data_IF_313289053978
#
_entry.id   IF_313289053978
#
_cell.length_a   1.000
_cell.length_b   1.000
_cell.length_c   1.000
_cell.angle_alpha   90.00
_cell.angle_beta   90.00
_cell.angle_gamma   90.00
#
_symmetry.space_group_name_H-M   'P 1'
#
loop_
_entity.id
_entity.type
_entity.pdbx_description
1 polymer ?
#
# COMPACT_ATOMS: atom_id res chain seq x y z
N UNK A 1 7.37 16.96 24.93
CA UNK A 1 7.65 16.67 23.32
C UNK A 1 6.56 16.60 23.03
N UNK A 2 5.49 15.53 23.08
CA UNK A 2 4.04 15.21 22.47
C UNK A 2 3.49 16.89 21.54
N UNK A 3 3.20 17.41 23.16
CA UNK A 3 2.59 18.71 22.34
C UNK A 3 3.21 19.84 21.29
N UNK A 4 4.37 19.56 21.35
CA UNK A 4 4.86 20.76 19.85
C UNK A 4 5.01 19.23 18.63
N UNK A 5 4.65 18.15 18.45
CA UNK A 5 4.97 17.59 17.33
C UNK A 5 3.24 17.30 17.19
N UNK A 6 2.30 17.43 18.16
CA UNK A 6 0.75 17.80 17.60
C UNK A 6 0.71 18.93 16.87
N UNK A 7 1.09 19.81 17.67
CA UNK A 7 1.08 21.82 16.91
C UNK A 7 1.97 21.34 15.29
N UNK A 8 2.67 20.39 15.23
CA UNK A 8 3.53 20.65 13.67
C UNK A 8 2.60 19.92 12.46
N UNK A 9 1.88 19.13 13.38
CA UNK A 9 0.74 17.71 12.62
C UNK A 9 -0.26 18.81 12.34
N UNK A 10 -0.87 19.60 13.40
CA UNK A 10 -1.68 20.21 12.94
C UNK A 10 -1.53 21.56 12.23
N UNK A 11 -0.42 21.98 12.30
CA UNK A 11 0.10 23.32 11.17
C UNK A 11 0.07 22.84 10.35
N UNK A 12 0.94 21.78 9.67
CA UNK A 12 0.42 21.18 8.21
C UNK A 12 -0.46 21.12 8.06
N UNK A 13 -1.24 20.46 8.47
CA UNK A 13 -3.01 20.49 8.00
C UNK A 13 -3.46 21.06 7.93
N UNK A 14 -3.25 22.44 9.00
CA UNK A 14 -3.62 23.94 8.23
C UNK A 14 -2.69 24.92 7.11
N UNK A 15 -2.20 24.12 7.07
CA UNK A 15 -0.99 24.89 6.00
C UNK A 15 -2.04 24.46 4.45
N UNK A 16 -2.19 23.32 4.59
CA UNK A 16 -2.94 22.30 3.57
C UNK A 16 -4.76 22.97 3.30
N UNK A 17 -5.25 23.54 4.85
CA UNK A 17 -6.56 24.29 4.33
C UNK A 17 -6.67 25.52 3.32
N UNK A 18 -6.59 25.65 1.84
CA UNK A 18 -7.83 26.57 1.33
C UNK A 18 -8.03 25.74 -0.10
N UNK A 19 -7.38 25.06 -0.54
CA UNK A 19 -7.23 24.04 -1.80
C UNK A 19 -7.02 23.37 -2.21
N UNK A 20 -6.33 21.85 -1.23
CA UNK A 20 -5.93 20.67 -1.66
C UNK A 20 -7.03 19.78 -1.34
N UNK A 21 -7.03 18.84 -2.69
CA UNK A 21 -7.74 17.71 -2.32
C UNK A 21 -6.80 16.55 -1.10
N UNK A 22 -7.80 16.03 -1.18
CA UNK A 22 -7.61 15.05 0.00
C UNK A 22 -8.43 14.00 -0.27
N UNK A 23 -7.76 13.17 -0.22
CA UNK A 23 -8.53 11.47 -0.31
C UNK A 23 -8.25 10.49 0.63
N UNK A 24 -9.19 9.32 0.86
CA UNK A 24 -9.46 8.86 1.46
C UNK A 24 -9.43 7.25 0.89
N UNK A 25 -8.82 6.22 0.97
CA UNK A 25 -8.69 5.47 0.26
C UNK A 25 -9.18 3.80 1.56
N UNK A 26 -10.30 3.14 1.54
CA UNK A 26 -10.73 2.15 2.28
C UNK A 26 -10.45 0.64 1.70
N UNK A 27 -9.19 0.37 2.44
CA UNK A 27 -8.32 -1.10 1.36
C UNK A 27 -8.55 -2.27 2.66
N UNK A 28 -9.45 -3.76 1.29
CA UNK A 28 -9.15 -4.87 2.04
C UNK A 28 -8.11 -5.11 0.82
N UNK A 29 -7.10 -5.82 1.24
CA UNK A 29 -5.96 -6.80 0.69
C UNK A 29 -5.45 -8.33 0.77
N UNK A 30 -4.68 -9.33 -0.31
CA UNK A 30 -4.63 -10.14 0.43
C UNK A 30 -2.61 -9.91 0.21
N UNK A 31 -1.67 -10.18 1.29
CA UNK A 31 -0.35 -10.56 1.37
C UNK A 31 0.24 -11.76 1.39
N UNK A 32 0.47 -12.52 0.37
CA UNK A 32 1.68 -13.53 0.39
C UNK A 32 2.91 -13.30 1.43
N UNK A 33 3.21 -13.92 2.32
CA UNK A 33 4.13 -14.09 3.25
C UNK A 33 5.16 -15.26 3.39
N UNK A 34 6.41 -15.32 3.28
CA UNK A 34 7.13 -16.49 3.31
C UNK A 34 8.32 -16.30 4.50
N UNK A 35 7.94 -16.32 5.66
CA UNK A 35 8.90 -16.02 6.54
C UNK A 35 9.23 -17.88 6.82
N UNK A 36 10.70 -18.02 5.69
CA UNK A 36 11.06 -19.39 5.77
C UNK A 36 12.04 -19.99 6.86
N UNK A 37 12.90 -19.01 7.74
CA UNK A 37 13.79 -19.46 8.42
C UNK A 37 12.90 -19.56 9.76
N UNK A 38 11.92 -18.62 9.67
CA UNK A 38 10.59 -19.27 11.10
C UNK A 38 10.07 -20.42 11.13
N UNK A 39 9.59 -20.55 10.21
CA UNK A 39 8.79 -21.77 8.96
C UNK A 39 9.55 -22.66 9.69
N UNK A 40 10.84 -23.02 9.40
CA UNK A 40 11.78 -23.89 9.62
C UNK A 40 12.27 -24.06 10.71
N UNK A 41 12.27 -23.03 12.16
CA UNK A 41 12.33 -23.55 13.36
C UNK A 41 10.67 -23.75 13.79
N UNK A 42 9.62 -23.53 13.22
CA UNK A 42 8.61 -24.04 13.89
C UNK A 42 8.33 -25.83 13.58
N UNK A 43 8.83 -26.04 12.37
CA UNK A 43 9.18 -27.27 11.59
C UNK A 43 9.74 -27.97 12.73
N UNK A 44 11.19 -27.54 12.90
CA UNK A 44 12.23 -28.48 13.85
C UNK A 44 11.46 -28.79 15.26
N UNK A 45 10.93 -27.80 15.73
CA UNK A 45 10.50 -28.01 17.22
C UNK A 45 9.55 -29.40 17.00
N UNK A 46 8.93 -29.48 16.11
CA UNK A 46 8.43 -31.23 16.70
C UNK A 46 9.12 -32.05 16.29
N UNK A 47 10.04 -31.87 15.28
CA UNK A 47 11.08 -32.68 14.99
C UNK A 47 12.30 -32.79 16.48
N UNK A 48 12.19 -32.09 17.01
CA UNK A 48 13.12 -32.10 18.48
C UNK A 48 12.43 -32.40 19.30
N UNK A 49 10.86 -32.81 19.42
CA UNK A 49 10.68 -33.29 20.33
C UNK A 49 9.95 -35.18 19.80
N UNK A 50 11.20 -35.58 18.74
CA UNK A 50 11.31 -36.95 18.49
C UNK A 50 9.76 -37.37 17.55
N UNK A 51 9.27 -36.34 16.91
CA UNK A 51 8.12 -36.72 16.22
C UNK A 51 8.81 -36.99 14.27
N UNK A 52 9.84 -37.40 13.90
CA UNK A 52 10.23 -37.39 12.65
C UNK A 52 9.50 -37.81 11.70
N UNK A 53 7.92 -38.42 11.56
CA UNK A 53 7.55 -38.70 10.78
C UNK A 53 6.61 -37.61 10.46
N UNK A 54 6.50 -36.58 11.10
CA UNK A 54 5.53 -35.52 10.73
C UNK A 54 6.22 -34.77 9.55
N UNK A 55 4.97 -34.71 8.50
CA UNK A 55 5.43 -34.22 7.22
C UNK A 55 4.74 -32.85 7.68
N UNK A 56 5.31 -32.27 8.38
CA UNK A 56 4.81 -31.02 8.88
C UNK A 56 5.64 -29.62 8.31
N UNK A 57 5.03 -29.30 6.68
CA UNK A 57 4.82 -28.22 6.07
C UNK A 57 4.11 -26.99 6.59
N UNK A 58 4.63 -26.88 7.29
CA UNK A 58 4.27 -25.20 7.72
C UNK A 58 4.20 -24.35 7.03
N UNK A 59 2.45 -23.72 7.21
CA UNK A 59 2.20 -22.81 6.05
C UNK A 59 2.22 -21.33 6.58
N UNK A 60 2.78 -20.98 7.76
CA UNK A 60 2.76 -20.14 8.40
C UNK A 60 3.08 -18.78 7.60
N UNK A 61 2.64 -17.61 7.57
CA UNK A 61 2.08 -16.46 7.06
C UNK A 61 2.17 -16.80 5.50
N UNK A 62 1.99 -18.03 4.74
CA UNK A 62 1.48 -17.95 3.22
C UNK A 62 0.45 -17.13 2.90
N UNK A 63 -1.07 -17.09 2.39
CA UNK A 63 -1.98 -15.86 2.06
C UNK A 63 -2.88 -15.27 3.66
N UNK A 64 -2.60 -14.72 3.53
CA UNK A 64 -3.06 -13.44 4.98
C UNK A 64 -3.76 -12.27 4.07
N UNK A 65 -5.24 -12.26 4.41
CA UNK A 65 -6.17 -11.34 4.21
C UNK A 65 -5.89 -9.85 5.21
N UNK A 66 -5.90 -8.99 4.73
CA UNK A 66 -5.69 -7.49 5.64
C UNK A 66 -6.89 -6.23 4.94
N UNK A 67 -6.98 -5.22 5.68
CA UNK A 67 -7.62 -4.26 5.75
C UNK A 67 -7.17 -3.31 6.23
N UNK A 68 -7.24 -1.85 5.59
CA UNK A 68 -6.76 -0.35 5.64
C UNK A 68 -7.26 -0.07 5.32
N UNK A 69 -6.57 2.09 5.83
CA UNK A 69 -6.72 3.03 5.45
C UNK A 69 -5.78 3.69 5.23
N UNK A 70 -5.54 4.44 3.76
CA UNK A 70 -4.81 5.29 2.95
C UNK A 70 -5.29 6.96 3.38
N UNK A 71 -5.11 7.94 3.84
CA UNK A 71 -4.83 8.92 3.50
C UNK A 71 -3.94 9.63 3.01
N UNK A 72 -4.21 10.48 1.40
CA UNK A 72 -3.85 10.55 0.42
C UNK A 72 -4.05 12.53 0.80
N UNK A 73 -2.81 13.25 0.92
CA UNK A 73 -2.73 14.72 0.30
C UNK A 73 -2.50 15.18 -0.62
N UNK A 74 -3.08 15.53 -1.37
CA UNK A 74 -2.38 16.17 -2.75
C UNK A 74 -1.64 17.95 -2.89
N UNK A 75 -0.34 17.61 -2.88
CA UNK A 75 0.88 18.64 -3.00
C UNK A 75 0.61 19.41 -4.54
N UNK A 76 0.26 18.53 -5.58
CA UNK A 76 -0.07 18.88 -6.79
C UNK A 76 -1.36 17.85 -7.54
N UNK A 77 -1.47 18.07 -8.86
CA UNK A 77 -2.06 17.09 -9.42
C UNK A 77 -1.69 15.58 -9.92
N UNK A 78 -0.81 15.73 -9.72
CA UNK A 78 0.12 14.17 -10.02
C UNK A 78 0.94 13.67 -9.04
N UNK A 79 0.85 14.69 -7.35
CA UNK A 79 1.81 14.02 -6.43
C UNK A 79 0.70 14.02 -4.73
N UNK A 80 0.67 13.08 -4.47
CA UNK A 80 0.44 12.91 -2.76
C UNK A 80 1.30 12.58 -1.93
N UNK A 81 0.92 13.26 -0.88
CA UNK A 81 1.47 12.65 0.20
C UNK A 81 0.94 11.50 1.15
N UNK A 82 1.48 10.05 1.46
CA UNK A 82 0.62 9.24 1.70
C UNK A 82 0.75 8.93 3.04
N UNK A 83 -0.37 8.74 3.92
CA UNK A 83 -0.25 8.02 5.22
C UNK A 83 -1.01 7.08 5.08
N UNK A 84 -0.35 5.83 5.50
CA UNK A 84 -1.00 4.24 5.33
C UNK A 84 -1.22 3.98 6.55
N UNK A 85 -2.39 2.77 7.23
CA UNK A 85 -2.33 2.43 7.83
C UNK A 85 -2.93 1.16 7.45
N UNK A 86 -2.40 -0.02 7.49
CA UNK A 86 -2.71 -1.60 7.45
C UNK A 86 -2.93 -2.26 8.52
N UNK A 87 -3.57 -3.45 8.15
CA UNK A 87 -3.59 -4.32 9.15
C UNK A 87 -3.92 -5.69 8.85
N UNK A 88 -3.49 -6.42 8.82
CA UNK A 88 -3.18 -7.97 8.53
C UNK A 88 -2.75 -9.25 9.93
N UNK A 89 -3.69 -10.46 10.03
CA UNK A 89 -3.40 -11.40 11.09
C UNK A 89 -3.23 -12.86 9.95
N UNK A 90 -2.23 -13.21 10.53
CA UNK A 90 -1.82 -14.74 10.52
C UNK A 90 -1.79 -15.22 11.81
N UNK A 91 -2.59 -17.06 11.52
CA UNK A 91 -2.04 -17.67 12.49
C UNK A 91 -2.29 -18.83 12.31
N UNK A 92 -1.09 -19.83 12.99
CA UNK A 92 -0.62 -21.42 12.40
C UNK A 92 -0.65 -21.68 13.98
N UNK A 93 -1.70 -23.02 13.54
CA UNK A 93 -1.59 -24.18 15.22
C UNK A 93 -0.64 -25.54 14.59
N UNK A 94 -0.01 -26.07 14.92
CA UNK A 94 0.31 -27.35 14.99
C UNK A 94 0.14 -28.23 16.12
N UNK A 95 -0.30 -28.88 15.78
CA UNK A 95 -0.91 -30.26 16.86
C UNK A 95 -0.76 -31.70 16.82
N UNK A 96 0.04 -32.23 17.66
CA UNK A 96 0.87 -33.52 17.48
C UNK A 96 0.21 -34.60 18.38
N UNK A 97 -0.89 -35.79 18.16
CA UNK A 97 -1.33 -36.12 18.78
C UNK A 97 -1.05 -38.07 19.27
N UNK A 98 -0.98 -38.72 19.85
CA UNK A 98 -0.61 -40.10 19.98
C UNK A 98 -1.70 -40.44 19.38
N UNK A 99 -1.60 -41.52 18.54
CA UNK A 99 -2.84 -42.01 17.28
C UNK A 99 -3.30 -43.07 18.32
N UNK A 100 -2.45 -43.96 18.83
CA UNK A 100 -3.16 -44.70 19.87
C UNK A 100 -4.11 -44.43 20.55
N UNK A 101 -3.33 -43.40 21.53
CA UNK A 101 -4.15 -42.77 23.05
C UNK A 101 -5.22 -41.70 22.44
N UNK A 102 -5.13 -41.10 21.55
CA UNK A 102 -5.85 -39.86 21.24
C UNK A 102 -5.27 -38.45 22.37
N UNK A 103 -4.07 -38.57 22.90
CA UNK A 103 -3.69 -37.69 23.83
C UNK A 103 -2.67 -36.63 23.06
N UNK A 104 -2.83 -35.26 23.37
CA UNK A 104 -2.27 -34.44 22.95
C UNK A 104 -0.86 -34.57 23.09
N UNK A 105 -0.14 -34.52 22.73
CA UNK A 105 1.44 -34.43 22.88
C UNK A 105 2.23 -33.16 22.68
N UNK A 106 1.79 -32.74 22.05
CA UNK A 106 2.86 -31.07 21.45
C UNK A 106 1.41 -30.46 20.28
N UNK A 107 1.88 -28.75 20.62
CA UNK A 107 1.57 -27.68 20.53
C UNK A 107 1.93 -26.67 20.12
N UNK A 108 2.30 -26.11 18.83
CA UNK A 108 2.86 -24.99 18.73
C UNK A 108 2.15 -24.11 18.06
N UNK A 109 1.76 -23.01 18.56
CA UNK A 109 0.72 -22.27 18.02
C UNK A 109 1.42 -20.54 17.79
N UNK A 110 1.85 -20.07 16.74
CA UNK A 110 2.28 -18.92 16.22
C UNK A 110 1.20 -18.11 15.78
N UNK A 111 0.43 -17.08 16.29
CA UNK A 111 -0.42 -16.13 15.88
C UNK A 111 0.42 -14.65 15.74
N UNK A 112 -0.18 -13.65 14.81
CA UNK A 112 0.43 -12.86 14.32
C UNK A 112 -0.18 -11.50 13.98
N UNK A 113 -1.30 -10.55 15.13
CA UNK A 113 -1.85 -9.32 14.44
C UNK A 113 -1.20 -8.21 14.20
N UNK A 114 -0.66 -8.02 13.25
CA UNK A 114 0.08 -6.71 12.66
C UNK A 114 -0.37 -5.86 12.12
N UNK A 115 -0.24 -4.63 12.80
CA UNK A 115 -0.38 -3.08 11.81
C UNK A 115 0.43 -1.93 11.60
N UNK A 116 0.85 -2.04 10.41
CA UNK A 116 1.98 -1.62 9.42
C UNK A 116 1.35 0.01 9.46
N UNK A 117 1.96 1.12 9.79
CA UNK A 117 1.99 2.69 9.93
C UNK A 117 3.15 3.17 9.11
N UNK A 118 2.65 3.51 7.62
CA UNK A 118 3.64 4.18 7.00
C UNK A 118 3.00 5.57 6.52
N UNK A 119 4.21 6.08 6.31
CA UNK A 119 4.37 7.38 5.60
C UNK A 119 5.23 7.29 3.71
N UNK A 120 4.64 8.25 2.82
CA UNK A 120 5.00 7.95 1.98
C UNK A 120 4.41 9.00 0.75
N UNK A 121 4.93 9.14 -0.77
CA UNK A 121 4.09 9.61 -1.78
C UNK A 121 3.80 8.91 -2.90
N UNK A 122 3.05 9.18 -3.59
CA UNK A 122 1.91 8.73 -4.33
C UNK A 122 2.40 9.94 -5.83
N UNK A 123 2.94 9.14 -6.79
CA UNK A 123 2.68 9.71 -8.14
C UNK A 123 1.79 8.90 -9.06
N UNK A 124 0.85 9.94 -9.27
CA UNK A 124 -0.35 9.70 -10.48
C UNK A 124 -0.09 10.26 -11.73
N UNK A 125 -0.73 9.51 -12.53
CA UNK A 125 -0.56 9.62 -13.87
C UNK A 125 -1.74 10.18 -14.47
N UNK A 126 -1.73 11.29 -15.05
CA UNK A 126 -2.72 11.87 -15.80
C UNK A 126 -2.36 11.63 -17.07
N UNK A 127 -3.90 10.82 -17.44
CA UNK A 127 -3.89 10.44 -18.57
C UNK A 127 -4.65 11.70 -20.06
N UNK A 128 -4.21 12.41 -20.64
CA UNK A 128 -4.85 12.46 -21.61
C UNK A 128 -6.12 12.46 -22.24
N UNK A 129 -7.24 12.87 -21.65
CA UNK A 129 -8.49 12.98 -22.21
C UNK A 129 -9.27 11.87 -20.93
N UNK A 130 -8.98 11.48 -19.80
CA UNK A 130 -9.52 10.32 -18.99
C UNK A 130 -9.60 11.30 -17.46
N UNK A 131 -10.64 11.86 -17.02
CA UNK A 131 -10.24 11.87 -15.64
C UNK A 131 -11.33 11.01 -14.42
N UNK A 132 -11.05 10.10 -15.16
CA UNK A 132 -12.25 8.53 -15.18
C UNK A 132 -11.25 7.92 -14.06
N UNK A 133 -9.99 7.55 -14.88
CA UNK A 133 -9.55 6.58 -14.92
C UNK A 133 -7.82 6.87 -14.50
N UNK A 134 -7.37 6.87 -13.30
CA UNK A 134 -5.82 7.42 -12.83
C UNK A 134 -4.99 6.43 -12.58
N UNK A 135 -3.89 5.51 -13.36
CA UNK A 135 -2.97 5.22 -13.05
C UNK A 135 -2.13 6.03 -12.04
N UNK A 136 -1.23 4.42 -11.25
CA UNK A 136 -0.10 5.87 -10.05
C UNK A 136 0.58 4.75 -9.98
N UNK A 137 1.83 5.36 -8.67
CA UNK A 137 2.85 4.73 -8.43
C UNK A 137 3.31 4.85 -7.26
N UNK A 138 3.41 4.54 -6.14
CA UNK A 138 3.46 4.96 -4.64
C UNK A 138 4.55 4.19 -3.90
N UNK A 139 5.22 4.94 -3.27
CA UNK A 139 6.39 4.23 -2.21
C UNK A 139 6.17 4.88 -0.64
N UNK A 140 6.24 4.07 -0.24
CA UNK A 140 5.78 4.70 1.08
C UNK A 140 7.04 3.43 2.48
N UNK A 141 7.39 4.55 3.64
CA UNK A 141 8.26 3.25 5.13
C UNK A 141 7.52 3.79 6.24
N UNK A 142 7.37 2.68 6.70
CA UNK A 142 6.90 2.86 8.51
C UNK A 142 7.38 1.83 9.17
N UNK A 143 6.32 1.83 9.94
CA UNK A 143 6.45 0.69 11.48
C UNK A 143 5.66 -0.54 10.98
N UNK A 144 6.28 -1.68 12.10
CA UNK A 144 5.01 -2.56 12.19
C UNK A 144 5.10 -2.97 13.40
N UNK A 145 3.86 -2.18 13.60
CA UNK A 145 3.47 -2.75 15.29
C UNK A 145 1.85 -3.91 15.33
N UNK A 146 3.07 -5.12 16.23
CA UNK A 146 2.79 -6.23 17.07
C UNK A 146 1.40 -5.78 17.57
N UNK A 147 0.10 -5.62 17.33
CA UNK A 147 -1.36 -5.89 18.07
C UNK A 147 -1.15 -6.68 19.44
N UNK A 148 -0.86 -8.17 18.87
CA UNK A 148 -1.16 -9.14 19.43
C UNK A 148 -0.16 -10.13 18.43
N UNK A 149 1.01 -10.31 19.18
CA UNK A 149 2.11 -11.49 18.41
C UNK A 149 2.39 -11.99 19.40
N UNK A 150 2.62 -13.57 19.32
CA UNK A 150 2.97 -14.27 20.21
C UNK A 150 3.39 -15.77 19.31
N UNK A 151 4.43 -17.02 20.29
CA UNK A 151 4.53 -18.02 19.08
C UNK A 151 4.38 -18.66 20.59
N UNK A 152 3.69 -19.53 20.85
CA UNK A 152 3.71 -20.38 22.26
C UNK A 152 3.77 -21.95 21.56
N UNK A 153 4.90 -22.60 23.06
CA UNK A 153 5.03 -23.83 22.58
C UNK A 153 4.60 -24.52 23.80
N UNK A 154 3.52 -25.73 23.72
CA UNK A 154 3.32 -26.42 24.96
C UNK A 154 3.52 -27.98 24.42
N UNK A 155 3.89 -28.86 25.46
CA UNK A 155 3.75 -30.53 25.61
C UNK A 155 3.36 -30.61 26.68
N UNK A 156 2.64 -32.12 26.90
CA UNK A 156 2.21 -32.70 28.01
C UNK A 156 3.47 -32.96 28.51
N UNK A 157 3.49 -32.65 30.44
CA UNK A 157 4.23 -32.84 31.18
C UNK A 157 4.01 -34.75 31.12
N UNK A 158 3.17 -34.96 30.97
CA UNK A 158 3.43 -36.40 31.11
C UNK A 158 3.97 -37.37 29.71
N UNK A 159 3.97 -36.78 29.01
CA UNK A 159 5.20 -37.40 27.97
C UNK A 159 6.77 -36.44 28.32
N UNK A 160 7.04 -35.87 29.04
CA UNK A 160 8.29 -35.21 29.49
C UNK A 160 9.15 -35.86 29.61
N UNK A 161 9.43 -36.86 30.35
CA UNK A 161 10.68 -38.03 30.30
C UNK A 161 10.92 -38.65 28.93
N UNK A 162 10.66 -38.91 27.54
CA UNK A 162 11.56 -38.95 26.38
C UNK A 162 12.05 -37.47 25.88
N UNK A 163 11.91 -36.56 26.63
CA UNK A 163 12.39 -35.65 25.63
C UNK A 163 13.69 -34.75 25.88
N UNK A 164 14.18 -34.64 26.85
CA UNK A 164 15.14 -34.19 27.30
C UNK A 164 16.17 -35.23 27.40
N UNK A 165 17.44 -35.33 27.14
CA UNK A 165 18.80 -35.66 26.81
C UNK A 165 18.79 -36.16 28.28
N UNK A 166 19.04 -37.76 28.59
CA UNK A 166 19.33 -38.58 30.07
C UNK A 166 20.61 -38.02 30.50
N UNK A 167 21.47 -37.48 29.55
CA UNK A 167 22.44 -36.53 30.11
C UNK A 167 22.31 -35.03 31.32
N UNK A 168 21.39 -34.65 31.10
CA UNK A 168 21.26 -33.22 31.81
C UNK A 168 19.79 -34.04 32.66
N UNK A 169 20.30 -34.31 34.11
CA UNK A 169 19.30 -34.43 35.36
C UNK A 169 18.87 -33.16 35.58
N UNK A 170 18.04 -32.37 34.72
CA UNK A 170 16.80 -31.63 35.16
C UNK A 170 15.81 -32.04 34.63
N UNK A 171 14.83 -32.60 35.80
CA UNK A 171 13.72 -32.27 36.79
C UNK A 171 13.39 -33.41 37.51
N UNK A 172 13.78 -33.05 38.45
CA UNK A 172 13.57 -33.95 39.37
C UNK A 172 12.49 -33.26 40.80
N UNK A 173 12.24 -32.24 40.76
CA UNK A 173 11.95 -31.20 41.87
C UNK A 173 10.79 -30.20 41.83
N UNK A 174 10.90 -29.97 40.47
CA UNK A 174 9.55 -28.30 39.92
C UNK A 174 8.31 -29.02 39.39
N UNK A 175 7.21 -29.46 40.28
CA UNK A 175 5.75 -29.70 39.77
C UNK A 175 5.46 -28.89 38.64
N UNK A 176 5.79 -27.38 38.88
CA UNK A 176 5.35 -26.29 38.11
C UNK A 176 5.94 -25.67 37.18
N UNK A 177 6.89 -26.94 36.59
CA UNK A 177 7.44 -26.97 35.28
C UNK A 177 6.62 -26.80 34.16
N UNK A 178 5.45 -25.98 33.97
CA UNK A 178 4.89 -26.02 33.16
C UNK A 178 6.11 -25.88 31.21
N UNK A 179 5.54 -26.79 30.44
CA UNK A 179 6.26 -26.88 29.14
C UNK A 179 5.82 -26.18 28.35
N UNK A 180 5.65 -25.07 28.67
CA UNK A 180 4.63 -23.58 27.94
C UNK A 180 6.01 -22.69 28.04
N UNK A 181 6.12 -22.25 26.45
CA UNK A 181 7.36 -21.13 26.49
C UNK A 181 6.73 -20.10 25.22
N UNK A 182 6.78 -18.90 25.38
CA UNK A 182 6.07 -18.25 25.05
C UNK A 182 7.39 -16.91 24.44
N UNK A 183 6.93 -16.51 23.19
CA UNK A 183 8.05 -15.11 23.01
C UNK A 183 6.67 -14.31 22.29
N UNK A 184 6.94 -12.74 22.59
CA UNK A 184 6.16 -11.88 21.83
C UNK A 184 6.95 -11.45 20.95
N UNK A 185 6.44 -10.79 19.93
CA UNK A 185 7.12 -10.40 18.63
C UNK A 185 6.96 -9.04 19.14
N UNK A 186 8.80 -8.35 18.64
CA UNK A 186 8.68 -7.15 18.26
C UNK A 186 7.77 -6.39 17.70
N UNK A 187 8.54 -5.13 17.30
CA UNK A 187 8.45 -3.79 16.42
C UNK A 187 9.14 -3.99 15.51
N UNK A 188 8.36 -4.15 14.10
CA UNK A 188 9.27 -3.99 13.31
C UNK A 188 9.56 -2.79 12.09
N UNK A 189 10.25 -2.62 11.25
CA UNK A 189 10.20 -1.60 9.80
C UNK A 189 10.36 -2.05 8.68
N UNK A 190 9.49 -1.45 7.77
CA UNK A 190 9.95 -1.84 6.72
C UNK A 190 9.00 -0.73 5.81
N UNK A 191 9.09 -1.16 4.16
CA UNK A 191 8.43 -0.27 3.13
C UNK A 191 7.52 -1.02 2.04
N UNK A 192 6.96 -0.25 1.56
CA UNK A 192 6.58 -1.00 0.04
C UNK A 192 6.30 -0.07 -1.10
N UNK A 193 6.18 -0.94 -1.93
CA UNK A 193 6.08 -0.39 -3.74
C UNK A 193 4.76 -0.49 -4.00
N UNK A 194 3.97 0.35 -4.16
CA UNK A 194 2.84 -0.11 -4.91
C UNK A 194 2.24 0.84 -6.43
N UNK A 195 1.86 -0.30 -7.12
CA UNK A 195 0.96 0.26 -8.32
C UNK A 195 -0.30 0.16 -8.67
N UNK A 196 -0.99 1.02 -9.18
CA UNK A 196 -2.35 0.57 -8.89
C UNK A 196 -3.21 1.41 -10.22
N UNK A 197 -4.62 1.87 -10.19
CA UNK A 197 -5.63 2.55 -10.85
C UNK A 197 -6.96 2.80 -9.79
N UNK A 198 -6.50 4.23 -9.80
CA UNK A 198 -7.98 4.74 -8.86
C UNK A 198 -8.94 5.00 -10.22
N UNK A 199 -10.10 4.52 -10.31
CA UNK A 199 -11.69 4.49 -11.09
C UNK A 199 -12.22 5.18 -10.36
N UNK A 200 -12.38 6.57 -11.02
CA UNK A 200 -13.64 7.30 -10.45
C UNK A 200 -15.30 7.88 -11.00
N UNK A 201 -15.67 6.96 -10.48
CA UNK A 201 -17.42 6.99 -10.87
C UNK A 201 -18.03 8.41 -10.49
N UNK A 202 -17.68 9.27 -9.29
CA UNK A 202 -18.17 10.65 -9.74
C UNK A 202 -16.83 11.55 -8.98
N UNK A 203 -17.10 12.91 -8.73
CA UNK A 203 -15.91 13.69 -8.58
C UNK A 203 -15.15 13.62 -7.27
N UNK A 204 -16.16 12.72 -6.49
CA UNK A 204 -15.81 12.51 -4.69
C UNK A 204 -15.97 10.56 -4.91
N UNK A 205 -16.17 9.70 -5.37
CA UNK A 205 -16.40 8.29 -5.48
C UNK A 205 -15.77 7.62 -6.15
N UNK A 206 -14.99 6.72 -5.83
CA UNK A 206 -14.59 5.65 -6.91
C UNK A 206 -13.77 4.29 -6.43
N UNK A 207 -13.19 3.76 -6.78
CA UNK A 207 -12.35 2.87 -6.49
C UNK A 207 -11.05 2.05 -7.01
N UNK A 208 -10.05 1.94 -5.64
CA UNK A 208 -8.72 1.39 -6.42
C UNK A 208 -8.43 -0.12 -6.42
N UNK A 209 -7.74 -0.46 -6.98
CA UNK A 209 -7.48 -1.65 -7.83
C UNK A 209 -5.88 -1.45 -7.65
N UNK A 210 -4.95 -2.35 -7.13
CA UNK A 210 -3.50 -1.82 -6.25
C UNK A 210 -2.93 -3.59 -6.11
N UNK A 211 -1.70 -3.55 -6.51
CA UNK A 211 -0.68 -4.70 -6.38
C UNK A 211 0.64 -4.02 -6.20
N UNK A 212 1.75 -5.07 -5.10
CA UNK A 212 2.95 -4.34 -4.99
C UNK A 212 3.68 -5.75 -4.25
N UNK A 213 4.55 -4.76 -3.77
CA UNK A 213 6.13 -5.38 -3.00
C UNK A 213 5.62 -5.00 -1.58
N UNK A 214 5.86 -5.78 -0.61
CA UNK A 214 6.77 -4.97 1.34
C UNK A 214 8.04 -5.96 1.65
N UNK A 215 8.60 -5.24 1.63
CA UNK A 215 9.61 -5.30 2.31
C UNK A 215 9.41 -5.16 3.59
N UNK A 216 9.69 -5.92 4.59
CA UNK A 216 9.28 -5.59 6.19
C UNK A 216 9.91 -7.12 6.93
N UNK A 217 10.23 -6.63 7.97
CA UNK A 217 11.25 -7.69 8.81
C UNK A 217 11.17 -6.99 10.60
N UNK A 218 11.12 -8.44 11.04
CA UNK A 218 10.86 -7.73 12.82
C UNK A 218 11.86 -9.10 13.33
N UNK A 219 12.72 -8.40 14.41
CA UNK A 219 13.86 -9.10 14.53
C UNK A 219 13.10 -10.04 15.86
N UNK A 220 13.78 -11.53 15.74
CA UNK A 220 13.68 -12.30 17.08
C UNK A 220 14.54 -12.15 18.06
N UNK A 221 14.25 -12.39 19.20
CA UNK A 221 15.24 -12.62 19.94
C UNK A 221 15.19 -13.15 21.19
N UNK A 222 14.80 -15.00 20.92
CA UNK A 222 14.63 -15.72 21.53
C UNK A 222 14.78 -15.68 23.41
N UNK A 223 13.91 -15.66 24.24
CA UNK A 223 14.38 -15.22 25.72
C UNK A 223 15.03 -16.67 26.42
N UNK A 224 16.36 -16.17 27.10
CA UNK A 224 16.90 -17.63 27.91
C UNK A 224 16.56 -18.21 28.79
N UNK A 225 14.91 -18.01 28.62
CA UNK A 225 14.17 -18.87 29.55
C UNK A 225 13.76 -20.42 28.98
N UNK A 226 13.17 -21.52 29.48
CA UNK A 226 12.74 -22.89 28.68
C UNK A 226 13.12 -23.37 27.86
N UNK A 227 12.43 -23.73 26.56
CA UNK A 227 12.80 -24.72 25.79
C UNK A 227 13.98 -23.82 24.92
N UNK A 228 13.94 -22.50 25.09
CA UNK A 228 14.61 -21.72 23.87
C UNK A 228 16.15 -21.31 24.78
N UNK A 229 16.62 -21.76 25.71
CA UNK A 229 18.18 -21.63 26.60
C UNK A 229 18.71 -22.52 26.17
N UNK A 230 20.23 -21.57 25.78
CA UNK A 230 21.48 -22.35 24.76
C UNK A 230 21.66 -23.88 24.88
N UNK A 231 21.06 -24.50 26.00
CA UNK A 231 21.62 -25.69 26.55
C UNK A 231 20.12 -26.74 25.76
N UNK A 232 19.42 -26.00 25.91
CA UNK A 232 17.99 -26.63 25.54
C UNK A 232 17.48 -26.47 24.09
N UNK A 233 18.33 -24.96 23.43
CA UNK A 233 17.98 -25.11 21.67
C UNK A 233 18.82 -25.91 20.88
N UNK A 234 18.94 -27.20 21.36
CA UNK A 234 19.40 -28.54 20.34
C UNK A 234 19.13 -29.58 19.99
N UNK A 235 18.98 -30.15 19.18
CA UNK A 235 18.37 -31.20 18.45
C UNK A 235 18.98 -32.63 18.68
N UNK A 236 18.54 -33.82 18.35
CA UNK A 236 19.12 -34.92 18.74
C UNK A 236 20.88 -35.00 17.86
N UNK A 237 21.37 -33.87 16.94
CA UNK A 237 22.44 -33.78 16.46
C UNK A 237 23.79 -32.98 16.95
N UNK A 238 23.02 -32.41 17.84
CA UNK A 238 23.52 -31.01 18.71
C UNK A 238 23.68 -29.83 17.93
N UNK A 239 22.52 -29.90 16.75
CA UNK A 239 22.13 -28.29 16.31
C UNK A 239 20.80 -27.51 16.80
N UNK A 240 21.46 -26.29 16.59
CA UNK A 240 20.54 -25.63 17.13
C UNK A 240 18.99 -25.81 16.31
N UNK A 241 18.06 -25.58 16.87
CA UNK A 241 16.26 -26.08 16.64
C UNK A 241 15.79 -24.64 16.17
N UNK A 242 15.82 -23.43 17.11
CA UNK A 242 15.90 -22.06 17.10
C UNK A 242 16.62 -21.12 16.41
N UNK A 243 16.99 -20.87 14.83
CA UNK A 243 17.81 -20.52 14.37
C UNK A 243 17.43 -18.85 13.84
N UNK A 244 16.44 -18.66 13.58
CA UNK A 244 15.45 -17.65 13.31
C UNK A 244 15.83 -16.47 13.96
N UNK A 245 16.94 -15.12 13.63
CA UNK A 245 17.09 -13.88 13.48
C UNK A 245 16.26 -13.11 13.18
N UNK A 246 15.15 -13.41 12.34
CA UNK A 246 14.33 -11.96 11.85
C UNK A 246 12.55 -13.01 11.38
N UNK A 247 11.55 -12.76 12.13
CA UNK A 247 10.25 -12.67 11.32
C UNK A 247 10.42 -12.13 10.11
N UNK A 248 10.81 -12.59 9.06
CA UNK A 248 10.58 -11.98 7.33
C UNK A 248 8.84 -12.05 6.81
N UNK A 249 8.23 -10.24 6.55
CA UNK A 249 7.08 -10.01 6.51
C UNK A 249 6.58 -9.68 5.08
N UNK A 250 8.37 -9.86 4.07
CA UNK A 250 8.41 -9.21 3.32
C UNK A 250 7.33 -10.56 2.19
N UNK A 251 6.98 -9.43 1.35
CA UNK A 251 5.98 -10.54 0.03
C UNK A 251 5.16 -9.82 -0.91
N UNK A 252 4.73 -10.20 -2.03
CA UNK A 252 4.04 -9.46 -2.94
C UNK A 252 2.43 -9.50 -2.59
N UNK A 253 1.53 -8.19 -2.42
CA UNK A 253 0.49 -7.83 -2.15
C UNK A 253 -0.09 -7.28 -3.00
N UNK A 254 -2.06 -7.75 -3.20
CA UNK A 254 -2.77 -7.04 -3.76
C UNK A 254 -3.86 -6.95 -3.36
N UNK A 255 -4.75 -6.21 -3.82
CA UNK A 255 -6.35 -5.75 -2.98
C UNK A 255 -7.07 -4.33 -4.05
N UNK A 256 -8.34 -4.11 -3.35
CA UNK A 256 -8.88 -3.41 -3.82
C UNK A 256 -9.62 -2.31 -2.92
N UNK A 257 -9.61 -1.21 -3.35
CA UNK A 257 -9.96 -0.08 -1.84
C UNK A 257 -11.72 0.47 -2.45
N UNK A 258 -11.98 1.28 -1.55
CA UNK A 258 -13.30 2.39 -1.93
C UNK A 258 -12.30 3.63 -1.80
N UNK A 259 -12.32 4.43 -2.66
CA UNK A 259 -11.76 5.64 -2.58
C UNK A 259 -12.97 7.03 -2.74
N UNK A 260 -12.66 7.78 -1.43
CA UNK A 260 -13.12 8.95 -1.16
C UNK A 260 -12.33 10.43 -1.35
N UNK A 261 -12.79 11.18 -2.56
CA UNK A 261 -12.03 12.32 -2.46
C UNK A 261 -12.77 13.61 -1.89
N UNK A 262 -12.32 14.62 -1.28
CA UNK A 262 -13.25 15.98 -0.66
C UNK A 262 -12.09 17.02 -0.98
N UNK A 263 -12.42 17.90 -1.80
CA UNK A 263 -11.51 18.97 -2.02
C UNK A 263 -10.68 18.96 -3.24
N UNK A 264 -9.82 19.83 -3.60
CA UNK A 264 -9.89 20.41 -4.72
C UNK A 264 -11.28 21.22 -5.39
N UNK A 265 -10.55 22.39 -6.19
CA UNK A 265 -11.69 23.01 -6.71
C UNK A 265 -11.88 22.08 -7.31
N UNK A 266 -13.88 21.95 -7.80
CA UNK A 266 -14.59 21.71 -9.15
C UNK A 266 -13.53 23.49 -9.38
N UNK A 267 -13.14 24.00 -10.41
CA UNK A 267 -12.93 24.73 -10.99
C UNK A 267 -14.18 25.38 -11.21
N UNK A 268 -14.82 26.49 -10.27
CA UNK A 268 -16.05 26.80 -10.25
C UNK A 268 -16.86 26.79 -11.50
N UNK A 269 -17.21 25.15 -11.99
CA UNK A 269 -18.38 26.10 -13.06
C UNK A 269 -19.08 27.25 -12.78
N UNK A 270 -18.19 28.46 -12.95
CA UNK A 270 -18.62 29.78 -12.48
C UNK A 270 -20.55 29.61 -12.76
N UNK A 271 -21.44 29.74 -11.75
CA UNK A 271 -23.25 29.33 -12.20
C UNK A 271 -22.57 30.41 -13.48
N UNK A 272 -23.58 29.56 -14.75
CA UNK A 272 -23.37 30.19 -16.08
C UNK A 272 -24.17 31.49 -16.04
N UNK A 273 -23.25 32.67 -15.54
CA UNK A 273 -23.68 34.03 -15.83
C UNK A 273 -24.83 34.21 -16.59
N UNK A 274 -26.07 34.24 -16.19
CA UNK A 274 -27.47 34.47 -16.75
C UNK A 274 -27.12 36.00 -17.14
N UNK A 275 -26.46 36.13 -18.27
CA UNK A 275 -26.34 37.42 -18.87
C UNK A 275 -26.85 37.21 -20.09
N UNK A 276 -27.25 38.29 -20.65
CA UNK A 276 -28.60 38.13 -22.01
C UNK A 276 -28.06 37.73 -23.10
N UNK A 277 -29.08 36.56 -23.62
CA UNK A 277 -28.31 36.67 -24.66
C UNK A 277 -27.97 37.55 -25.67
N UNK A 278 -26.64 37.06 -26.23
CA UNK A 278 -26.07 37.39 -27.73
C UNK A 278 -25.21 36.17 -28.21
N UNK A 279 -26.15 35.77 -29.03
CA UNK A 279 -25.57 34.26 -29.55
C UNK A 279 -23.99 34.82 -30.16
N UNK A 280 -23.00 34.56 -29.82
CA UNK A 280 -21.64 34.88 -30.64
C UNK A 280 -21.11 33.56 -30.04
N UNK A 281 -21.30 32.54 -31.57
CA UNK A 281 -21.10 31.26 -31.02
C UNK A 281 -19.25 30.83 -31.25
N UNK A 282 -18.83 31.60 -30.39
CA UNK A 282 -16.77 30.97 -30.37
C UNK A 282 -17.06 29.27 -29.29
N UNK A 283 -16.10 28.43 -30.09
CA UNK A 283 -16.09 27.16 -30.10
C UNK A 283 -15.06 26.94 -29.00
N UNK A 284 -15.03 26.39 -27.93
CA UNK A 284 -13.85 25.92 -27.14
C UNK A 284 -12.31 25.88 -27.87
N UNK A 285 -12.23 25.21 -29.01
CA UNK A 285 -11.17 25.32 -29.45
C UNK A 285 -10.91 26.66 -30.33
N UNK A 286 -11.68 27.41 -30.27
CA UNK A 286 -10.97 29.12 -30.70
C UNK A 286 -11.04 29.61 -29.55
N UNK A 287 -11.55 29.74 -28.19
CA UNK A 287 -11.32 30.23 -27.06
C UNK A 287 -9.73 29.70 -26.75
N UNK A 288 -9.21 28.51 -26.75
CA UNK A 288 -7.70 28.39 -26.88
C UNK A 288 -7.10 28.67 -27.83
N UNK A 289 -7.28 28.82 -28.91
CA UNK A 289 -6.23 29.68 -29.73
C UNK A 289 -6.26 31.18 -29.91
N UNK A 290 -7.42 31.90 -29.37
CA UNK A 290 -7.85 33.26 -28.77
C UNK A 290 -6.20 33.00 -27.30
N UNK A 291 -6.34 32.49 -26.44
CA UNK A 291 -5.31 32.18 -25.36
C UNK A 291 -3.80 32.23 -26.01
N UNK A 292 -2.99 31.20 -27.12
CA UNK A 292 -2.09 31.31 -27.61
C UNK A 292 -1.71 32.23 -28.16
N UNK A 293 -2.62 32.80 -29.40
CA UNK A 293 -2.42 33.59 -30.19
C UNK A 293 -2.08 34.75 -29.22
N UNK A 294 -2.76 35.72 -28.06
CA UNK A 294 -2.52 36.71 -26.93
C UNK A 294 -0.68 36.34 -26.32
N UNK A 295 -0.61 34.84 -26.22
CA UNK A 295 0.76 34.58 -25.87
C UNK A 295 1.93 34.74 -26.76
N UNK A 296 1.12 35.53 -28.18
CA UNK A 296 2.32 35.14 -29.03
C UNK A 296 3.04 33.97 -29.87
N UNK A 297 1.65 32.99 -29.02
CA UNK A 297 2.27 31.47 -29.98
C UNK A 297 1.64 31.12 -30.80
N UNK A 298 1.79 31.91 -32.01
CA UNK A 298 1.05 31.35 -33.48
C UNK A 298 1.12 29.97 -33.68
N UNK A 299 1.68 29.20 -33.79
CA UNK A 299 1.72 27.89 -33.99
C UNK A 299 1.11 27.01 -33.12
N UNK A 300 0.91 27.35 -31.78
CA UNK A 300 -0.06 26.82 -31.22
C UNK A 300 -1.34 27.53 -31.27
N UNK A 301 -1.77 28.38 -31.20
CA UNK A 301 -3.00 28.89 -32.00
C UNK A 301 -3.51 28.23 -33.35
N UNK A 302 -2.78 28.60 -34.32
CA UNK A 302 -3.22 27.78 -35.52
C UNK A 302 -3.33 26.77 -35.32
N UNK A 303 -3.06 25.24 -34.67
CA UNK A 303 -3.55 24.33 -34.09
C UNK A 303 -4.82 24.18 -33.96
N UNK A 304 -5.45 25.25 -32.91
CA UNK A 304 -6.40 24.98 -32.19
C UNK A 304 -7.77 25.87 -32.83
N UNK A 305 -6.71 27.24 -33.74
CA UNK A 305 -8.14 27.36 -34.81
C UNK A 305 -8.19 26.06 -35.76
N UNK A 306 -7.44 25.58 -36.13
CA UNK A 306 -7.38 24.63 -37.23
C UNK A 306 -8.76 23.73 -36.66
N UNK A 307 -8.73 23.20 -35.56
CA UNK A 307 -9.39 22.03 -34.84
C UNK A 307 -11.23 23.20 -34.94
N UNK A 308 -10.94 24.09 -34.42
CA UNK A 308 -12.19 25.26 -34.53
C UNK A 308 -12.83 25.07 -35.69
N UNK A 309 -12.17 24.99 -37.40
CA UNK A 309 -12.48 25.61 -38.14
C UNK A 309 -13.28 24.36 -38.72
N UNK A 310 -12.78 22.85 -38.28
CA UNK A 310 -13.12 21.55 -38.54
C UNK A 310 -14.44 21.35 -38.27
N UNK A 311 -14.64 21.94 -36.62
CA UNK A 311 -16.36 22.13 -36.11
C UNK A 311 -17.29 22.91 -36.72
N UNK A 312 -16.57 23.82 -37.35
CA UNK A 312 -17.58 25.14 -38.25
C UNK A 312 -16.69 25.68 -39.01
N UNK A 313 -17.02 24.83 -40.04
CA UNK A 313 -16.36 24.79 -41.44
C UNK A 313 -16.79 26.11 -42.43
N UNK A 314 -17.89 26.82 -41.92
CA UNK A 314 -18.23 27.98 -42.47
C UNK A 314 -18.74 29.54 -41.78
N UNK A 315 -17.22 29.65 -40.96
CA UNK A 315 -17.59 30.66 -39.97
C UNK A 315 -15.84 31.19 -40.42
N UNK A 316 -16.45 32.37 -40.99
CA UNK A 316 -15.77 33.62 -41.41
C UNK A 316 -14.31 34.40 -40.70
N UNK A 317 -15.02 34.51 -39.29
CA UNK A 317 -14.10 35.02 -38.42
C UNK A 317 -13.12 33.69 -37.64
N UNK A 318 -13.26 32.76 -37.83
CA UNK A 318 -12.02 31.70 -37.82
C UNK A 318 -11.44 31.68 -38.92
N UNK A 319 -11.73 31.87 -40.00
CA UNK A 319 -10.63 32.22 -41.12
C UNK A 319 -9.81 32.99 -41.18
N UNK A 320 -10.55 34.26 -40.38
CA UNK A 320 -9.49 35.28 -40.49
C UNK A 320 -8.61 35.39 -38.82
N UNK A 321 -8.99 34.48 -38.00
CA UNK A 321 -8.18 34.24 -36.97
C UNK A 321 -6.58 33.52 -37.82
N UNK A 322 -7.06 32.43 -38.36
CA UNK A 322 -6.10 31.48 -39.12
C UNK A 322 -5.07 32.54 -39.75
N UNK A 323 -5.52 33.37 -40.81
CA UNK A 323 -5.14 34.07 -41.64
C UNK A 323 -4.12 35.50 -41.25
N UNK A 324 -4.79 35.66 -39.50
CA UNK A 324 -3.49 36.51 -39.12
C UNK A 324 -2.49 35.75 -38.70
N UNK A 325 -2.53 34.37 -37.55
CA UNK A 325 -1.58 33.71 -37.20
C UNK A 325 -0.30 33.30 -38.38
N UNK A 326 -0.83 33.31 -39.57
CA UNK A 326 -0.65 33.35 -40.92
C UNK A 326 0.33 34.05 -40.89
N UNK A 327 0.34 35.46 -41.23
CA UNK A 327 0.38 36.80 -41.28
C UNK A 327 1.60 36.77 -39.83
N UNK A 328 1.54 36.82 -38.58
CA UNK A 328 2.49 37.32 -37.90
C UNK A 328 3.76 35.88 -38.06
N UNK A 329 3.46 34.61 -38.35
CA UNK A 329 4.67 34.09 -38.88
C UNK A 329 4.76 34.11 -39.83
N UNK A 330 5.05 35.35 -40.45
CA UNK A 330 6.12 35.98 -42.06
C UNK A 330 5.32 34.41 -43.45
N UNK A 331 4.24 33.92 -43.22
CA UNK A 331 3.86 33.36 -43.93
C UNK A 331 2.46 33.89 -45.21
N UNK A 332 3.01 34.92 -45.50
CA UNK A 332 2.18 35.75 -46.15
C UNK A 332 1.32 34.85 -47.64
N UNK A 333 1.68 34.05 -48.37
CA UNK A 333 0.82 33.11 -49.10
C UNK A 333 -0.12 32.38 -48.41
N UNK A 334 0.32 32.07 -47.02
CA UNK A 334 -0.83 31.28 -46.57
C UNK A 334 -2.00 32.11 -45.80
N UNK A 335 -1.60 33.57 -45.27
CA UNK A 335 -2.34 34.41 -44.76
C UNK A 335 -3.34 34.80 -45.57
N UNK A 336 -3.27 35.41 -46.91
CA UNK A 336 -3.84 35.81 -48.33
C UNK A 336 -4.89 35.19 -48.50
N UNK A 337 -4.55 33.53 -48.70
CA UNK A 337 -5.36 32.46 -48.69
C UNK A 337 -6.52 32.26 -47.53
N UNK A 338 -6.31 32.30 -46.64
CA UNK A 338 -7.05 32.48 -45.01
C UNK A 338 -8.03 33.60 -45.24
N UNK A 339 -7.29 35.00 -45.24
CA UNK A 339 -7.81 36.23 -45.32
C UNK A 339 -8.70 36.53 -46.67
N UNK A 340 -8.85 35.52 -47.59
CA UNK A 340 -9.67 35.55 -48.44
C UNK A 340 -11.29 34.93 -48.27
N UNK A 341 -11.67 34.54 -47.44
CA UNK A 341 -12.63 33.98 -46.84
C UNK A 341 -13.39 34.49 -46.02
N UNK A 342 -12.67 35.37 -45.05
CA UNK A 342 -13.62 36.47 -44.79
C UNK A 342 -13.95 37.82 -45.18
#
# INVERSE_FOLDING_TARGET
MGKRVLIIVLSLALCVSAFAKVSIDLRGFGILLNPSDFTADISKTAWAFGYEDADLASEFGGFTGGGGAGFKFFVSDNISIDILADFFFTEEEITVTNESTGATMFISNAALSTAYLGAGATYHINLEGSSTITPYISANAGALIMAQGFWEVWTDPTNLTMLFNPRYNVLETDPDYNAYSDYDFAMGFGGQIETGVNIMFSDSAGMSLFGGYRIASVAIDYPDTGIWTENNNIDSNGEPIFTASTLDLSGPFFGAGLLFTIGGEAAAKQPAATRPAVDTGASQYEQYGDYYFKAKNYDAALKYYAAARKQTPQRADVYKKIGMCYFYLKQNANAVRYLQYY
#
